data_IF_138321704441
#
_entry.id   IF_138321704441
#
_cell.length_a   1.000
_cell.length_b   1.000
_cell.length_c   1.000
_cell.angle_alpha   90.00
_cell.angle_beta   90.00
_cell.angle_gamma   90.00
#
_symmetry.space_group_name_H-M   'P 1'
#
loop_
_entity.id
_entity.type
_entity.pdbx_description
1 polymer ?
#
# COMPACT_ATOMS: atom_id res chain seq x y z
N UNK A 1 6.92 -6.94 18.01
CA UNK A 1 8.11 -6.94 17.76
C UNK A 1 9.05 -8.51 18.21
N UNK A 2 9.00 -8.90 19.34
CA UNK A 2 10.15 -9.80 19.60
C UNK A 2 10.11 -11.16 18.88
N UNK A 3 8.94 -11.33 17.98
CA UNK A 3 8.78 -12.67 17.47
C UNK A 3 9.71 -12.25 16.06
N UNK A 4 9.62 -11.39 15.43
CA UNK A 4 10.30 -11.01 14.03
C UNK A 4 11.86 -10.83 14.36
N UNK A 5 12.32 -10.00 15.51
CA UNK A 5 13.63 -10.08 15.99
C UNK A 5 14.58 -11.46 16.19
N UNK A 6 13.69 -12.43 17.03
CA UNK A 6 14.16 -13.46 17.37
C UNK A 6 14.27 -14.28 15.71
N UNK A 7 13.25 -14.22 14.83
CA UNK A 7 13.58 -15.15 13.79
C UNK A 7 14.42 -14.13 12.92
N UNK A 8 15.02 -12.82 13.23
CA UNK A 8 16.01 -12.56 11.97
C UNK A 8 17.34 -12.78 12.68
N UNK A 9 17.52 -13.07 14.10
CA UNK A 9 18.52 -13.23 14.32
C UNK A 9 18.87 -14.66 14.42
N UNK A 10 17.83 -15.62 14.01
CA UNK A 10 17.95 -17.39 14.21
C UNK A 10 18.28 -17.41 12.42
N UNK A 11 17.69 -16.45 11.58
CA UNK A 11 18.31 -16.52 9.82
C UNK A 11 19.36 -16.68 10.00
N UNK A 12 20.35 -17.42 9.65
CA UNK A 12 21.96 -17.15 9.65
C UNK A 12 22.00 -16.73 7.57
N UNK A 13 22.92 -15.68 7.72
CA UNK A 13 23.21 -15.34 6.12
C UNK A 13 23.64 -15.67 4.69
N UNK A 14 23.78 -17.26 5.35
CA UNK A 14 24.19 -18.60 4.62
C UNK A 14 23.28 -18.72 3.62
N UNK A 15 21.94 -18.57 3.48
CA UNK A 15 20.26 -18.90 2.74
C UNK A 15 20.48 -20.43 2.08
N UNK A 16 20.80 -21.25 3.46
CA UNK A 16 21.12 -22.40 3.18
C UNK A 16 19.92 -22.98 3.12
N UNK A 17 18.33 -22.92 3.85
CA UNK A 17 17.10 -23.15 3.80
C UNK A 17 16.09 -22.16 3.68
N UNK A 18 14.89 -21.98 3.45
CA UNK A 18 13.33 -21.20 3.52
C UNK A 18 13.22 -21.25 4.75
N UNK A 19 12.39 -20.39 5.31
CA UNK A 19 11.19 -20.59 6.59
C UNK A 19 10.57 -20.53 6.55
N UNK A 20 9.69 -21.66 6.54
CA UNK A 20 8.39 -22.05 6.53
C UNK A 20 7.22 -21.24 7.67
N UNK A 21 7.06 -20.97 7.26
CA UNK A 21 5.68 -20.16 8.04
C UNK A 21 4.07 -20.44 7.93
N UNK A 22 3.34 -20.55 9.28
CA UNK A 22 2.17 -21.15 8.73
C UNK A 22 1.07 -20.64 9.59
N UNK A 23 -0.29 -20.68 9.79
CA UNK A 23 -0.98 -20.51 10.45
C UNK A 23 -2.21 -21.38 10.50
N UNK A 24 -3.64 -20.76 10.75
CA UNK A 24 -4.97 -21.84 9.86
C UNK A 24 -4.83 -22.21 8.34
N UNK A 25 -5.08 -20.78 8.11
CA UNK A 25 -5.10 -21.34 6.54
C UNK A 25 -4.16 -21.07 5.76
N UNK A 26 -2.56 -20.48 6.35
CA UNK A 26 -1.19 -20.05 5.65
C UNK A 26 -1.67 -18.36 5.20
N UNK A 27 -2.73 -17.63 5.58
CA UNK A 27 -2.78 -16.39 4.57
C UNK A 27 -2.88 -15.54 5.20
N UNK A 28 -3.42 -15.11 6.83
CA UNK A 28 -4.07 -14.36 7.41
C UNK A 28 -2.79 -13.86 8.23
N UNK A 29 -2.65 -14.50 9.05
CA UNK A 29 -1.49 -13.44 10.29
C UNK A 29 -0.23 -14.48 9.32
N UNK A 30 0.04 -15.14 8.45
CA UNK A 30 1.19 -15.37 7.93
C UNK A 30 1.49 -14.63 7.12
N UNK A 31 0.36 -14.10 6.04
CA UNK A 31 0.19 -12.63 5.79
C UNK A 31 0.85 -11.73 6.00
N UNK A 32 0.22 -11.54 7.55
CA UNK A 32 1.14 -10.49 7.94
C UNK A 32 2.39 -10.47 8.41
N UNK A 33 2.66 -11.79 8.69
CA UNK A 33 3.81 -12.18 8.97
C UNK A 33 5.11 -11.54 8.20
N UNK A 34 4.99 -12.25 7.25
CA UNK A 34 5.80 -12.23 5.73
C UNK A 34 5.56 -10.64 5.02
N UNK A 35 4.64 -10.18 5.08
CA UNK A 35 4.75 -8.82 4.68
C UNK A 35 5.25 -7.91 5.70
N UNK A 36 5.21 -7.91 6.69
CA UNK A 36 5.98 -7.41 7.70
C UNK A 36 7.63 -7.59 7.60
N UNK A 37 8.00 -8.85 7.19
CA UNK A 37 9.55 -9.06 7.18
C UNK A 37 10.21 -8.83 6.26
N UNK A 38 9.18 -8.42 4.55
CA UNK A 38 9.47 -8.03 3.73
C UNK A 38 9.73 -6.44 3.88
N UNK A 39 8.53 -5.86 4.24
CA UNK A 39 8.69 -4.54 4.35
C UNK A 39 9.74 -3.65 5.54
N UNK A 40 10.40 -4.77 6.36
CA UNK A 40 11.54 -4.65 7.24
C UNK A 40 13.05 -4.76 6.59
N UNK A 41 12.51 -5.67 5.63
CA UNK A 41 13.87 -5.96 4.78
C UNK A 41 14.31 -4.81 3.86
N UNK A 42 13.24 -4.23 2.93
CA UNK A 42 13.12 -2.73 2.22
C UNK A 42 13.56 -1.45 2.90
N UNK A 43 13.37 -1.46 4.24
CA UNK A 43 13.90 -0.50 5.05
C UNK A 43 15.21 -0.74 5.55
N UNK A 44 15.58 -1.71 5.69
CA UNK A 44 16.89 -1.94 6.05
C UNK A 44 18.25 -1.91 4.60
N UNK A 45 17.69 -2.08 3.44
CA UNK A 45 18.40 -2.00 2.26
C UNK A 45 18.47 -0.17 2.06
N UNK A 46 17.24 0.78 2.67
CA UNK A 46 17.66 1.94 2.08
C UNK A 46 16.26 2.11 1.67
N UNK A 47 15.81 1.15 0.96
CA UNK A 47 14.54 1.70 0.42
C UNK A 47 13.06 2.35 1.17
N UNK A 48 12.32 3.32 0.18
CA UNK A 48 11.47 3.60 0.98
C UNK A 48 10.32 2.32 1.07
N UNK A 49 9.61 2.05 2.54
CA UNK A 49 8.56 1.14 2.46
C UNK A 49 7.51 1.64 1.71
N UNK A 50 6.65 0.22 0.68
CA UNK A 50 5.42 0.52 0.53
C UNK A 50 4.68 -0.73 0.97
N UNK A 51 3.86 -0.35 1.73
CA UNK A 51 3.19 -1.48 2.34
C UNK A 51 2.16 -2.21 1.37
N UNK A 52 1.42 -1.02 0.62
CA UNK A 52 0.09 -1.49 -0.74
C UNK A 52 0.97 -2.22 -1.40
N UNK A 53 1.83 -1.83 -2.12
CA UNK A 53 2.40 -2.61 -2.96
C UNK A 53 3.29 -4.34 -3.35
N UNK A 54 3.95 -3.92 -1.63
CA UNK A 54 4.66 -5.32 -1.30
C UNK A 54 2.89 -6.32 -0.73
N UNK A 55 2.28 -6.37 -0.11
CA UNK A 55 0.41 -6.75 -0.12
C UNK A 55 0.36 -7.03 -1.05
N UNK A 56 0.16 -6.39 -2.67
CA UNK A 56 -0.53 -6.75 -3.95
C UNK A 56 0.73 -7.65 -4.13
N UNK A 57 2.11 -7.44 -4.45
CA UNK A 57 2.85 -8.13 -4.72
C UNK A 57 2.94 -9.64 -4.35
N UNK A 58 2.89 -10.31 -2.97
CA UNK A 58 2.96 -10.94 -2.31
C UNK A 58 1.59 -11.74 -2.68
N UNK A 59 -0.24 -11.25 -2.78
CA UNK A 59 -0.97 -11.71 -2.99
C UNK A 59 -1.25 -12.32 -4.72
N UNK A 60 -0.02 -12.11 -5.43
CA UNK A 60 0.19 -12.42 -6.47
C UNK A 60 0.62 -13.80 -6.84
N UNK A 61 1.93 -14.20 -5.20
CA UNK A 61 2.35 -15.50 -5.20
C UNK A 61 1.73 -16.38 -4.65
N UNK A 62 0.67 -15.85 -3.64
CA UNK A 62 -0.32 -16.84 -2.59
C UNK A 62 -1.67 -15.47 -2.51
N UNK A 63 -2.56 -16.42 -3.48
CA UNK A 63 -4.38 -15.74 -2.43
C UNK A 63 -4.68 -15.20 -1.66
N UNK A 64 -5.06 -14.14 -1.12
CA UNK A 64 -5.71 -14.17 -0.11
C UNK A 64 -4.66 -13.66 1.09
N UNK A 65 -3.62 -13.81 0.74
CA UNK A 65 -2.44 -12.69 1.97
C UNK A 65 -2.86 -11.70 2.36
N UNK A 66 -2.86 -11.13 3.98
CA UNK A 66 -3.69 -10.58 3.94
C UNK A 66 -5.07 -10.28 3.99
N UNK A 67 -6.09 -11.12 5.21
CA UNK A 67 -7.22 -10.98 4.56
C UNK A 67 -7.98 -9.94 4.79
N UNK A 68 -7.79 -9.56 5.78
CA UNK A 68 -8.87 -8.42 6.49
C UNK A 68 -8.39 -7.11 6.63
N UNK A 69 -9.35 -6.08 7.06
CA UNK A 69 -8.78 -4.81 7.14
C UNK A 69 -7.64 -4.58 8.17
N UNK A 70 -8.13 -4.93 9.44
CA UNK A 70 -7.66 -5.45 10.72
C UNK A 70 -6.30 -6.11 10.91
N UNK A 71 -6.08 -6.98 9.79
CA UNK A 71 -5.09 -7.57 9.55
C UNK A 71 -4.08 -6.70 8.75
N UNK A 72 -3.91 -5.76 7.61
CA UNK A 72 -3.56 -4.66 6.88
C UNK A 72 -3.43 -3.96 8.12
N UNK A 73 -4.11 -2.99 8.90
CA UNK A 73 -4.04 -2.20 9.66
C UNK A 73 -3.02 -2.19 10.36
N UNK A 74 -2.59 -3.87 11.03
CA UNK A 74 -1.81 -4.10 11.76
C UNK A 74 -0.52 -4.26 11.51
N UNK A 75 0.07 -4.45 10.34
CA UNK A 75 1.29 -4.34 9.24
C UNK A 75 1.92 -3.02 9.40
N UNK A 76 1.06 -2.11 9.33
CA UNK A 76 1.40 -0.60 9.45
C UNK A 76 1.62 -0.07 11.11
N UNK A 77 0.93 -0.43 12.16
CA UNK A 77 1.50 -0.34 13.49
C UNK A 77 2.56 -1.35 13.57
N UNK A 78 2.68 -2.25 13.26
CA UNK A 78 4.16 -2.85 12.92
C UNK A 78 4.84 -2.32 12.86
N UNK A 79 5.25 -1.84 11.34
CA UNK A 79 6.50 -1.11 10.95
C UNK A 79 6.62 0.56 11.36
N UNK A 80 5.78 0.78 11.47
CA UNK A 80 5.72 2.31 12.83
C UNK A 80 6.42 1.80 13.90
N UNK A 81 6.04 0.46 14.75
CA UNK A 81 6.94 0.34 16.09
C UNK A 81 8.09 0.31 15.57
N UNK A 82 8.52 -0.57 14.46
CA UNK A 82 10.12 -1.08 13.80
C UNK A 82 10.41 0.10 13.87
N UNK A 83 10.17 1.54 12.96
CA UNK A 83 11.29 2.38 12.72
C UNK A 83 11.32 3.37 13.86
N UNK A 84 10.30 3.24 14.86
CA UNK A 84 10.31 3.93 16.39
C UNK A 84 11.60 3.34 17.04
N UNK A 85 11.46 1.85 17.35
CA UNK A 85 12.57 1.22 17.80
C UNK A 85 13.87 1.35 17.62
N UNK A 86 14.15 1.52 16.56
CA UNK A 86 15.63 1.31 15.30
C UNK A 86 15.85 3.30 15.02
N UNK A 87 15.39 3.96 16.00
CA UNK A 87 15.43 5.19 15.91
C UNK A 87 15.75 6.06 14.35
N UNK A 88 14.78 5.58 13.36
CA UNK A 88 14.82 5.97 11.96
C UNK A 88 13.86 7.15 12.19
N UNK A 89 14.47 8.37 11.48
CA UNK A 89 13.74 9.87 11.37
C UNK A 89 12.84 9.80 10.26
N UNK A 90 11.59 9.60 10.67
CA UNK A 90 10.43 10.00 9.16
C UNK A 90 10.95 11.32 8.78
N UNK A 91 11.84 11.12 7.56
CA UNK A 91 11.83 12.25 6.40
C UNK A 91 10.60 12.78 6.51
N UNK A 92 9.78 14.49 5.69
CA UNK A 92 9.26 15.05 5.56
C UNK A 92 8.30 14.56 4.39
N UNK A 93 7.35 13.79 4.01
CA UNK A 93 7.01 13.76 2.39
C UNK A 93 7.69 14.76 1.87
N UNK A 94 8.01 14.85 0.78
CA UNK A 94 8.23 16.01 -0.18
C UNK A 94 6.12 16.34 -0.35
N UNK A 95 6.09 17.72 0.24
CA UNK A 95 4.81 18.59 -0.42
C UNK A 95 5.12 18.20 -1.61
N UNK A 96 5.59 17.66 -2.44
CA UNK A 96 4.76 17.89 -4.09
C UNK A 96 3.67 18.25 -4.12
N UNK A 97 3.28 19.43 -4.41
CA UNK A 97 2.22 21.07 -4.70
C UNK A 97 1.32 19.43 -5.22
N UNK A 98 0.12 19.48 -4.61
CA UNK A 98 -0.56 18.38 -5.07
C UNK A 98 -0.89 18.10 -6.32
N UNK A 99 -0.70 17.57 -7.36
CA UNK A 99 -1.25 17.38 -8.67
C UNK A 99 -2.79 17.63 -8.91
N UNK A 100 -3.79 17.53 -8.05
CA UNK A 100 -4.99 17.66 -7.70
C UNK A 100 -4.93 18.70 -6.55
N UNK A 101 -5.22 19.92 -7.24
CA UNK A 101 -5.12 21.31 -6.83
C UNK A 101 -6.43 21.62 -5.71
N UNK A 102 -6.79 20.29 -5.34
CA UNK A 102 -8.85 20.46 -4.74
C UNK A 102 -8.35 20.02 -3.36
N UNK A 103 -7.18 19.49 -3.15
CA UNK A 103 -7.22 18.80 -1.83
C UNK A 103 -6.68 19.52 -0.58
N UNK A 104 -6.36 20.68 -0.15
CA UNK A 104 -5.67 21.43 0.78
C UNK A 104 -6.32 20.52 1.88
N UNK A 105 -5.49 19.48 2.08
CA UNK A 105 -5.18 18.72 3.59
C UNK A 105 -4.04 19.60 4.15
N UNK A 106 -4.70 20.35 5.53
CA UNK A 106 -4.20 20.91 6.34
C UNK A 106 -3.44 20.02 7.30
N UNK A 107 -2.26 19.66 7.03
CA UNK A 107 -1.83 18.41 8.05
C UNK A 107 -1.39 19.15 9.78
N UNK A 108 -1.43 20.15 9.79
CA UNK A 108 -1.34 20.87 11.22
C UNK A 108 -2.36 20.49 11.76
N UNK A 109 -3.55 20.03 11.66
CA UNK A 109 -4.44 19.21 12.64
C UNK A 109 -4.40 18.44 13.24
N UNK A 110 -4.50 18.50 14.93
CA UNK A 110 -4.22 17.86 16.01
C UNK A 110 -5.04 15.95 15.24
N UNK A 111 -4.04 14.62 15.33
CA UNK A 111 -4.66 13.59 15.30
C UNK A 111 -5.93 13.13 15.38
N UNK A 112 -6.48 13.52 16.62
CA UNK A 112 -7.59 12.83 17.11
C UNK A 112 -8.91 13.91 16.07
N UNK A 113 -8.81 14.61 15.48
CA UNK A 113 -9.84 15.56 14.36
C UNK A 113 -9.97 14.43 13.01
N UNK A 114 -10.98 13.60 12.76
CA UNK A 114 -10.93 12.96 11.43
C UNK A 114 -11.49 14.00 10.56
N UNK A 115 -11.09 14.17 9.70
CA UNK A 115 -11.55 15.09 8.70
C UNK A 115 -13.54 14.62 7.70
N UNK A 116 -13.21 13.29 8.08
CA UNK A 116 -14.06 12.53 7.23
C UNK A 116 -15.40 12.19 8.62
N UNK A 117 -15.22 12.70 9.60
CA UNK A 117 -16.50 12.54 10.39
C UNK A 117 -17.57 13.59 10.38
N UNK A 118 -18.18 12.99 9.26
CA UNK A 118 -20.10 14.12 9.20
C UNK A 118 -20.75 14.05 10.50
N UNK A 119 -20.40 14.88 11.36
CA UNK A 119 -20.91 14.55 12.42
C UNK A 119 -22.74 15.14 12.83
N UNK A 120 -23.17 15.71 11.69
CA UNK A 120 -24.45 16.26 11.88
C UNK A 120 -25.33 15.82 10.32
N UNK A 121 -26.18 14.52 10.41
CA UNK A 121 -27.04 14.29 9.59
C UNK A 121 -27.65 15.48 8.38
N UNK A 122 -28.15 16.72 8.94
CA UNK A 122 -28.68 17.99 8.18
C UNK A 122 -27.52 18.44 6.88
N UNK A 123 -26.35 18.73 7.46
CA UNK A 123 -24.79 18.94 6.49
C UNK A 123 -25.31 18.01 5.25
N UNK A 124 -25.06 16.87 5.43
CA UNK A 124 -24.86 15.80 3.99
C UNK A 124 -25.48 15.74 3.32
N UNK A 125 -26.97 16.64 3.39
CA UNK A 125 -27.74 16.40 2.69
C UNK A 125 -27.79 18.24 1.45
N UNK A 126 -27.26 19.08 2.04
CA UNK A 126 -26.94 19.96 1.45
C UNK A 126 -25.88 20.18 0.63
N UNK A 127 -24.87 19.33 0.87
CA UNK A 127 -23.51 19.23 0.04
C UNK A 127 -23.95 18.06 -0.66
N UNK A 128 -24.82 17.11 -1.19
CA UNK A 128 -25.48 16.35 -2.08
C UNK A 128 -26.37 17.22 -3.23
N UNK A 129 -26.77 18.35 -2.69
CA UNK A 129 -28.09 19.31 -3.91
C UNK A 129 -27.38 20.13 -4.31
N UNK A 130 -25.61 20.41 -4.03
CA UNK A 130 -25.26 21.62 -4.41
C UNK A 130 -24.12 20.77 -5.69
N UNK A 131 -23.54 19.26 -5.87
CA UNK A 131 -23.51 18.81 -6.81
C UNK A 131 -24.32 18.32 -7.55
N UNK A 132 -25.76 18.66 -7.72
CA UNK A 132 -26.13 18.32 -8.94
C UNK A 132 -25.88 18.75 -10.65
N UNK A 133 -25.73 17.37 -11.07
CA UNK A 133 -25.86 17.94 -12.50
C UNK A 133 -24.30 18.25 -13.48
N UNK A 134 -22.82 18.23 -12.90
CA UNK A 134 -21.77 17.63 -13.34
C UNK A 134 -21.13 16.71 -14.72
N UNK A 135 -22.20 15.39 -14.78
CA UNK A 135 -21.64 14.68 -15.46
C UNK A 135 -22.26 14.24 -16.55
N UNK A 136 -23.85 15.56 -17.28
CA UNK A 136 -23.74 15.50 -18.94
C UNK A 136 -23.06 16.54 -19.70
N UNK A 137 -22.43 17.91 -19.08
CA UNK A 137 -21.25 18.65 -19.88
C UNK A 137 -20.38 18.13 -20.29
N UNK A 138 -19.48 17.42 -19.49
CA UNK A 138 -18.07 16.39 -19.43
C UNK A 138 -17.99 15.72 -20.45
N UNK A 139 -19.38 14.84 -21.27
CA UNK A 139 -19.56 13.67 -21.97
C UNK A 139 -18.98 14.61 -23.75
N UNK A 140 -19.12 15.71 -24.28
CA UNK A 140 -18.96 15.92 -25.16
C UNK A 140 -17.55 16.38 -25.53
N UNK A 141 -16.49 17.34 -24.36
CA UNK A 141 -15.90 17.44 -24.49
C UNK A 141 -14.03 16.39 -24.95
N UNK A 142 -14.16 15.11 -24.56
CA UNK A 142 -13.54 13.92 -24.62
C UNK A 142 -12.99 14.10 -26.34
N UNK A 143 -11.53 13.95 -26.70
CA UNK A 143 -11.35 13.98 -27.62
C UNK A 143 -11.10 12.48 -27.41
N UNK A 144 -11.74 12.21 -28.98
CA UNK A 144 -11.83 10.65 -29.82
C UNK A 144 -10.57 10.30 -29.37
N UNK A 145 -10.42 8.86 -29.29
CA UNK A 145 -9.26 8.02 -28.83
C UNK A 145 -8.35 7.76 -30.17
N UNK A 146 -7.39 7.84 -30.25
CA UNK A 146 -6.78 7.33 -31.96
C UNK A 146 -6.74 6.06 -31.86
N UNK A 147 -6.98 5.61 -32.79
CA UNK A 147 -6.66 4.17 -33.39
C UNK A 147 -5.41 3.23 -32.62
N UNK A 148 -5.14 2.66 -31.57
CA UNK A 148 -4.31 1.88 -31.32
C UNK A 148 -3.73 1.05 -32.22
N UNK A 149 -2.09 1.96 -32.61
CA UNK A 149 -1.29 0.63 -33.24
C UNK A 149 -1.30 -0.72 -32.88
N UNK A 150 -1.30 -1.69 -33.79
CA UNK A 150 -1.05 -2.84 -33.34
C UNK A 150 0.20 -3.12 -32.59
N UNK A 151 -0.16 -3.78 -31.63
CA UNK A 151 0.98 -4.33 -30.66
C UNK A 151 1.99 -5.50 -30.88
N UNK A 152 3.27 -5.33 -32.02
CA UNK A 152 3.97 -6.40 -32.19
C UNK A 152 4.08 -7.27 -31.06
N UNK A 153 3.51 -8.75 -31.64
CA UNK A 153 3.62 -9.81 -30.68
C UNK A 153 5.24 -10.21 -30.81
N UNK A 154 5.73 -10.91 -29.60
CA UNK A 154 7.03 -10.98 -29.25
C UNK A 154 7.63 -11.75 -30.50
N UNK A 155 8.98 -11.34 -30.59
CA UNK A 155 9.98 -11.94 -31.65
C UNK A 155 9.95 -13.14 -31.01
N UNK A 156 10.19 -13.72 -31.70
CA UNK A 156 10.49 -15.74 -31.54
C UNK A 156 11.98 -15.39 -31.38
N UNK A 157 12.93 -15.90 -30.07
CA UNK A 157 14.09 -15.53 -30.12
C UNK A 157 14.03 -17.58 -30.28
N UNK A 158 14.71 -18.25 -31.19
CA UNK A 158 15.22 -19.35 -31.56
C UNK A 158 16.66 -19.79 -31.31
N UNK A 159 16.26 -21.05 -30.61
CA UNK A 159 17.26 -21.52 -29.88
C UNK A 159 18.29 -22.35 -31.18
N UNK A 160 19.49 -22.05 -31.71
CA UNK A 160 19.84 -22.78 -32.55
C UNK A 160 20.70 -24.20 -32.37
N UNK A 161 20.84 -24.96 -32.76
CA UNK A 161 20.68 -26.51 -32.26
C UNK A 161 22.10 -27.30 -31.50
#
# INVERSE_FOLDING_TARGET
MKLIRAVKSSTNKMNEFSILVHCLSGAGRTGVFCTAMECIAQIAEGDSVDIFQTVKILRADRMQFVQTEEEYAFVYDVIREYLHTENYEQLPYPIEDHTYGNVEIDYTHDPEENPYEVTDPQEAGATALMYGNVETERSQDRPKPEPQQPYSVYENVTFDS
#
